data_IF_904197299331
#
_entry.id   IF_904197299331
#
_cell.length_a   1.000
_cell.length_b   1.000
_cell.length_c   1.000
_cell.angle_alpha   90.00
_cell.angle_beta   90.00
_cell.angle_gamma   90.00
#
_symmetry.space_group_name_H-M   'P 1'
#
loop_
_entity.id
_entity.type
_entity.pdbx_description
1 polymer ?
#
# COMPACT_ATOMS: atom_id res chain seq x y z
N UNK A 1 20.28 29.73 19.48
CA UNK A 1 19.23 30.05 18.39
C UNK A 1 18.74 29.18 17.73
N UNK A 2 17.95 28.61 17.58
CA UNK A 2 17.26 27.02 17.02
C UNK A 2 15.74 27.75 15.97
N UNK A 3 15.93 27.87 14.81
CA UNK A 3 15.09 28.36 14.03
C UNK A 3 14.61 26.94 13.47
N UNK A 4 13.05 27.17 14.61
CA UNK A 4 12.00 26.48 14.71
C UNK A 4 10.93 26.58 12.77
N UNK A 5 11.66 25.41 11.72
CA UNK A 5 10.56 25.31 10.81
C UNK A 5 9.61 24.29 10.70
N UNK A 6 8.39 24.47 10.68
CA UNK A 6 7.39 23.51 10.41
C UNK A 6 7.02 22.48 11.49
N UNK A 7 6.00 23.26 12.33
CA UNK A 7 4.84 23.15 13.09
C UNK A 7 4.28 22.59 12.49
N UNK A 8 4.01 20.82 12.00
CA UNK A 8 2.95 19.92 11.96
C UNK A 8 2.39 19.26 13.66
N UNK A 9 1.25 19.76 14.20
CA UNK A 9 0.38 19.21 15.14
C UNK A 9 0.16 17.81 15.06
N UNK A 10 1.12 16.86 14.85
CA UNK A 10 0.65 15.20 14.69
C UNK A 10 -0.39 15.35 16.44
N UNK A 11 -1.51 15.68 16.00
CA UNK A 11 -2.74 14.74 17.11
C UNK A 11 -3.50 13.39 16.48
N UNK A 12 -2.96 12.43 17.30
CA UNK A 12 -3.11 11.24 17.15
C UNK A 12 -2.61 10.12 17.99
N UNK A 13 -3.35 9.33 19.04
CA UNK A 13 -3.59 8.73 20.05
C UNK A 13 -2.60 7.80 19.29
N UNK A 14 -1.80 6.58 19.46
CA UNK A 14 -1.28 5.49 19.46
C UNK A 14 -2.17 3.99 18.40
N UNK A 15 -3.84 4.47 18.53
CA UNK A 15 -4.26 3.91 18.00
C UNK A 15 -5.41 4.01 16.70
N UNK A 16 -4.61 5.20 16.48
CA UNK A 16 -5.10 5.75 14.85
C UNK A 16 -4.44 6.94 14.79
N UNK A 17 -3.50 7.14 13.42
CA UNK A 17 -2.66 8.17 12.80
C UNK A 17 -3.42 8.85 11.79
N UNK A 18 -3.63 9.80 10.95
CA UNK A 18 -4.33 10.32 9.83
C UNK A 18 -3.30 11.48 9.05
N UNK A 19 -2.23 10.74 8.01
CA UNK A 19 -1.26 11.84 7.98
C UNK A 19 -2.52 12.28 6.43
N UNK A 20 -2.72 13.26 6.39
CA UNK A 20 -3.55 13.60 5.24
C UNK A 20 -2.27 14.85 3.94
N UNK A 21 -2.00 13.97 2.87
CA UNK A 21 -0.50 14.84 1.91
C UNK A 21 -1.86 15.06 0.83
N UNK A 22 -2.10 16.65 0.57
CA UNK A 22 -2.62 17.16 -0.54
C UNK A 22 -1.36 17.44 -1.24
N UNK A 23 -1.82 16.99 -2.92
CA UNK A 23 -0.52 17.21 -4.28
C UNK A 23 0.13 16.13 -4.29
N UNK A 24 -0.11 14.95 -4.22
CA UNK A 24 0.93 13.89 -4.55
C UNK A 24 1.20 14.10 -6.04
N UNK A 25 2.13 13.80 -6.63
CA UNK A 25 2.08 14.16 -8.37
C UNK A 25 3.16 12.82 -8.59
N UNK A 26 3.64 11.45 -7.36
CA UNK A 26 4.63 10.73 -7.88
C UNK A 26 4.49 9.87 -6.58
N UNK A 27 3.20 8.40 -6.91
CA UNK A 27 3.26 7.50 -5.85
C UNK A 27 4.11 6.78 -5.66
N UNK A 28 5.16 7.11 -4.82
CA UNK A 28 5.78 6.21 -4.24
C UNK A 28 7.42 7.31 -3.45
N UNK A 29 8.20 6.99 -2.63
CA UNK A 29 7.57 6.68 -1.31
C UNK A 29 6.93 7.53 -0.10
N UNK A 30 6.11 6.82 0.42
CA UNK A 30 5.69 7.78 1.46
C UNK A 30 6.13 6.99 2.92
N UNK A 31 7.37 7.64 3.59
CA UNK A 31 7.66 6.60 4.79
C UNK A 31 7.01 6.79 6.07
N UNK A 32 5.75 6.43 6.25
CA UNK A 32 5.70 6.64 8.02
C UNK A 32 7.26 6.23 9.21
N UNK A 33 7.92 7.33 8.43
CA UNK A 33 9.21 7.42 9.32
C UNK A 33 9.05 7.69 10.73
N UNK A 34 9.29 6.49 11.82
CA UNK A 34 9.67 7.28 13.13
C UNK A 34 11.43 7.85 13.12
N UNK A 35 11.01 8.45 13.58
CA UNK A 35 12.30 10.16 14.13
C UNK A 35 13.41 9.34 14.62
N UNK A 36 13.46 7.71 14.48
CA UNK A 36 14.71 7.01 15.07
C UNK A 36 15.60 6.38 13.78
N UNK A 37 16.43 6.48 13.72
CA UNK A 37 17.72 6.46 12.72
C UNK A 37 17.91 5.15 12.06
N UNK A 38 17.29 4.05 12.72
CA UNK A 38 17.84 2.75 12.45
C UNK A 38 16.55 1.99 11.94
N UNK A 39 16.37 1.70 10.30
CA UNK A 39 16.12 0.92 9.76
C UNK A 39 14.39 0.61 9.42
N UNK A 40 13.73 1.29 9.27
CA UNK A 40 12.58 0.62 8.63
C UNK A 40 12.39 0.30 7.51
N UNK A 41 13.14 -0.55 6.35
CA UNK A 41 12.99 -1.45 5.70
C UNK A 41 11.52 -1.10 5.49
N UNK A 42 10.67 -0.73 4.76
CA UNK A 42 8.78 -1.44 4.31
C UNK A 42 9.65 -2.90 3.94
N UNK A 43 8.81 -3.97 5.04
CA UNK A 43 9.32 -5.21 4.46
C UNK A 43 8.96 -5.70 2.65
N UNK A 44 8.36 -5.40 2.31
CA UNK A 44 8.01 -5.38 0.72
C UNK A 44 8.37 -4.43 0.11
N UNK A 45 9.02 -3.82 -1.36
CA UNK A 45 9.34 -2.99 -1.91
C UNK A 45 8.27 -3.35 -3.08
N UNK A 46 7.30 -2.55 -3.44
CA UNK A 46 6.00 -2.41 -4.28
C UNK A 46 6.41 -1.28 -5.47
N UNK A 47 6.79 -1.69 -6.46
CA UNK A 47 7.32 -0.98 -7.72
C UNK A 47 5.96 -0.44 -8.67
N UNK A 48 4.83 -1.52 -8.90
CA UNK A 48 3.82 -1.35 -9.70
C UNK A 48 2.71 -1.65 -8.89
N UNK A 49 1.76 -1.15 -9.22
CA UNK A 49 0.42 -1.43 -8.93
C UNK A 49 -0.83 -1.23 -9.79
N UNK A 50 -1.60 -2.07 -10.79
CA UNK A 50 -2.18 -2.09 -11.70
C UNK A 50 -3.50 -2.68 -11.63
N UNK A 51 -4.60 -1.86 -11.70
CA UNK A 51 -6.08 -2.43 -11.88
C UNK A 51 -6.89 -2.66 -13.42
N UNK A 52 -6.66 -3.80 -14.17
CA UNK A 52 -7.62 -3.47 -15.42
C UNK A 52 -9.02 -3.97 -15.35
N UNK A 53 -9.90 -3.24 -15.82
CA UNK A 53 -11.36 -3.47 -15.93
C UNK A 53 -11.29 -4.84 -17.24
N UNK A 54 -11.64 -5.86 -17.27
CA UNK A 54 -12.12 -6.59 -18.48
C UNK A 54 -13.28 -7.48 -18.25
N UNK A 55 -14.04 -7.40 -19.04
CA UNK A 55 -15.64 -8.15 -19.37
C UNK A 55 -16.60 -8.47 -18.10
N UNK A 56 -16.41 -7.17 -17.36
CA UNK A 56 -16.97 -6.83 -15.80
C UNK A 56 -16.38 -7.51 -14.60
N UNK A 57 -15.13 -7.72 -15.01
CA UNK A 57 -13.93 -8.19 -13.93
C UNK A 57 -13.25 -7.36 -13.48
N UNK A 58 -12.73 -7.16 -12.62
CA UNK A 58 -11.40 -6.26 -12.52
C UNK A 58 -10.11 -7.22 -12.22
N UNK A 59 -8.60 -7.03 -12.96
CA UNK A 59 -7.97 -7.72 -12.85
C UNK A 59 -6.88 -7.26 -12.05
N UNK A 60 -6.19 -7.43 -10.88
CA UNK A 60 -5.40 -6.46 -10.41
C UNK A 60 -3.73 -7.29 -10.76
N UNK A 61 -2.70 -6.26 -11.01
CA UNK A 61 -2.06 -7.13 -11.36
C UNK A 61 -0.78 -6.13 -10.03
N UNK A 62 0.48 -6.35 -9.70
CA UNK A 62 1.47 -6.41 -8.95
C UNK A 62 3.06 -6.76 -8.99
N UNK A 63 3.72 -5.81 -9.11
CA UNK A 63 5.01 -5.75 -8.77
C UNK A 63 6.10 -5.51 -7.39
N UNK A 64 6.50 -6.50 -7.49
CA UNK A 64 7.64 -6.35 -5.81
C UNK A 64 8.94 -5.99 -6.55
N UNK A 65 9.55 -5.18 -6.01
CA UNK A 65 11.23 -5.44 -6.45
C UNK A 65 11.89 -6.04 -5.34
N UNK A 66 11.50 -6.29 -3.95
CA UNK A 66 11.96 -6.98 -2.86
C UNK A 66 10.97 -7.38 -1.94
N UNK A 67 11.12 -8.44 -1.41
CA UNK A 67 10.18 -9.08 -0.55
C UNK A 67 10.78 -9.32 0.56
N UNK A 68 10.83 -9.21 2.50
CA UNK A 68 11.54 -9.37 3.63
C UNK A 68 10.81 -10.19 4.25
N UNK A 69 10.51 -11.24 4.93
CA UNK A 69 9.93 -11.97 5.76
C UNK A 69 8.15 -11.67 5.13
N UNK A 70 8.00 -11.81 3.76
CA UNK A 70 6.37 -11.83 3.30
C UNK A 70 6.27 -13.13 3.23
N UNK A 71 4.47 -13.51 3.69
CA UNK A 71 4.31 -14.51 3.61
C UNK A 71 3.05 -14.59 2.97
N UNK A 72 2.03 -13.34 2.87
CA UNK A 72 1.00 -13.37 1.68
C UNK A 72 0.75 -11.83 1.74
N UNK A 73 0.23 -11.53 0.42
CA UNK A 73 -0.60 -10.61 0.20
C UNK A 73 -2.14 -10.34 0.55
N UNK A 74 -2.78 -9.85 1.07
CA UNK A 74 -4.01 -9.31 1.32
C UNK A 74 -4.77 -8.29 0.23
N UNK A 75 -5.76 -8.58 -0.89
CA UNK A 75 -5.64 -7.67 -1.68
C UNK A 75 -7.54 -7.34 -0.93
N UNK A 76 -7.71 -5.67 -0.77
CA UNK A 76 -8.99 -5.50 -0.53
C UNK A 76 -9.75 -4.78 -1.69
N UNK A 77 -10.54 -4.12 -1.43
CA UNK A 77 -11.56 -3.41 -2.57
C UNK A 77 -12.42 -2.88 -1.13
N UNK A 78 -12.62 -1.57 -2.34
CA UNK A 78 -13.32 -0.23 -1.56
C UNK A 78 -14.33 0.23 -2.20
N UNK A 79 -15.35 0.44 -2.18
CA UNK A 79 -16.76 1.06 -3.23
C UNK A 79 -16.31 2.92 -2.67
N UNK A 80 -16.45 2.82 -1.14
CA UNK A 80 -16.54 4.46 -0.64
C UNK A 80 -15.30 4.95 0.33
N UNK A 81 -14.20 4.51 -0.22
CA UNK A 81 -12.99 4.28 0.28
C UNK A 81 -13.20 4.77 2.10
N UNK A 82 -13.62 4.19 2.47
CA UNK A 82 -13.62 3.91 4.01
C UNK A 82 -14.15 2.71 4.21
N UNK A 83 -14.82 1.70 3.48
CA UNK A 83 -14.77 0.19 4.24
C UNK A 83 -14.50 -0.63 2.96
N UNK A 84 -12.86 -0.88 3.28
CA UNK A 84 -12.05 -2.27 2.84
C UNK A 84 -12.71 -3.59 2.97
N UNK A 85 -13.43 -4.73 1.65
CA UNK A 85 -13.38 -5.87 2.39
C UNK A 85 -12.38 -6.94 0.98
N UNK A 86 -11.84 -7.83 2.04
CA UNK A 86 -10.88 -8.78 1.73
C UNK A 86 -11.28 -9.70 0.13
N UNK A 87 -11.17 -9.57 -0.92
CA UNK A 87 -11.27 -9.91 -1.91
C UNK A 87 -10.27 -11.42 -2.49
N UNK A 88 -9.14 -11.33 -1.67
CA UNK A 88 -8.74 -12.42 -1.60
C UNK A 88 -6.95 -12.25 -1.57
N UNK A 89 -6.47 -13.58 -1.14
CA UNK A 89 -4.85 -13.65 -0.42
C UNK A 89 -3.96 -14.56 -1.48
N UNK A 90 -2.86 -13.75 -1.88
CA UNK A 90 -1.81 -13.85 -2.52
C UNK A 90 -0.24 -14.19 -2.09
N UNK A 91 0.16 -15.88 -2.01
CA UNK A 91 1.18 -16.42 -1.23
C UNK A 91 1.90 -15.61 -1.89
N UNK A 92 3.43 -14.86 -0.86
CA UNK A 92 4.51 -14.06 -1.30
C UNK A 92 5.60 -15.13 -1.48
N UNK A 93 6.79 -14.52 -1.45
CA UNK A 93 7.74 -15.36 -1.93
C UNK A 93 8.69 -15.67 -0.93
N UNK A 94 8.11 -14.91 0.59
CA UNK A 94 8.65 -15.07 2.01
C UNK A 94 10.15 -14.25 1.67
N UNK A 95 10.86 -14.16 1.49
CA UNK A 95 12.16 -13.38 1.25
C UNK A 95 12.73 -13.48 0.46
N UNK A 96 12.76 -12.28 -0.98
CA UNK A 96 13.42 -12.20 -1.79
C UNK A 96 13.97 -10.75 -2.15
N UNK A 97 14.89 -10.76 -3.03
CA UNK A 97 15.48 -9.56 -3.66
C UNK A 97 14.90 -9.16 -4.88
N UNK A 98 14.42 -10.39 -5.57
CA UNK A 98 13.64 -10.55 -6.71
C UNK A 98 12.94 -10.03 -7.48
N UNK A 99 12.59 -9.82 -8.56
CA UNK A 99 11.42 -8.89 -8.83
C UNK A 99 10.16 -9.72 -9.19
N UNK A 100 9.23 -10.10 -8.50
CA UNK A 100 8.02 -10.59 -8.52
C UNK A 100 6.94 -9.99 -8.98
N UNK A 101 6.15 -10.44 -9.93
CA UNK A 101 4.87 -10.44 -10.37
C UNK A 101 3.78 -11.00 -10.28
N UNK A 102 2.83 -10.51 -9.50
CA UNK A 102 1.44 -11.29 -8.70
C UNK A 102 0.26 -10.95 -9.67
N UNK A 103 -0.88 -11.20 -9.61
CA UNK A 103 -1.88 -11.04 -10.15
C UNK A 103 -3.34 -11.23 -9.22
N UNK A 104 -4.39 -10.91 -9.30
CA UNK A 104 -5.60 -11.48 -8.77
C UNK A 104 -6.80 -10.83 -9.58
N UNK A 105 -7.89 -12.16 -9.51
CA UNK A 105 -8.74 -11.44 -10.55
C UNK A 105 -10.16 -10.93 -9.83
N UNK A 106 -10.83 -9.94 -9.62
CA UNK A 106 -11.54 -9.54 -9.11
C UNK A 106 -13.02 -9.67 -9.75
N UNK A 107 -13.40 -11.04 -9.48
CA UNK A 107 -14.62 -11.58 -10.20
C UNK A 107 -16.14 -11.00 -9.80
N UNK A 108 -16.32 -10.39 -9.01
CA UNK A 108 -17.66 -9.47 -8.81
C UNK A 108 -17.16 -8.11 -8.20
N UNK A 109 -16.75 -7.31 -9.24
CA UNK A 109 -16.69 -6.23 -8.43
C UNK A 109 -17.79 -4.98 -8.55
N UNK A 110 -17.65 -4.51 -7.47
CA UNK A 110 -18.72 -3.99 -6.64
C UNK A 110 -19.13 -2.47 -7.84
N UNK A 111 -20.44 -2.89 -8.30
CA UNK A 111 -21.23 -1.97 -9.36
C UNK A 111 -21.60 -0.81 -8.79
N UNK A 112 -20.50 0.32 -9.02
CA UNK A 112 -21.12 1.59 -9.30
C UNK A 112 -21.89 1.68 -9.62
N UNK A 113 -23.55 2.02 -9.19
CA UNK A 113 -24.85 1.98 -9.87
C UNK A 113 -24.90 3.81 -10.66
#
# INVERSE_FOLDING_TARGET
>A
MWEDLGRDTAIGNTMSGRITVNNVSNFSPFPFGSGSSTSNPLPVELTDFTGQKIEGQVKLIWQTASEQNASHFIVQRSTNEDQFEKIGRVNAQGTTTDPTQYRLLDKNPAQTN
#
